data_IF_519287761245
#
_entry.id   IF_519287761245
#
_cell.length_a   1.000
_cell.length_b   1.000
_cell.length_c   1.000
_cell.angle_alpha   90.00
_cell.angle_beta   90.00
_cell.angle_gamma   90.00
#
_symmetry.space_group_name_H-M   'P 1'
#
loop_
_entity.id
_entity.type
_entity.pdbx_description
1 polymer ?
#
# COMPACT_ATOMS: atom_id res chain seq x y z
N UNK A 1 -12.40 4.40 11.85
CA UNK A 1 -12.94 4.13 10.70
C UNK A 1 -14.05 4.20 9.55
N UNK A 2 -14.87 4.63 8.74
CA UNK A 2 -16.13 4.40 7.89
C UNK A 2 -16.08 3.43 7.36
N UNK A 3 -17.33 2.30 7.24
CA UNK A 3 -17.52 1.12 6.81
C UNK A 3 -16.69 1.25 5.01
N UNK A 4 -17.25 2.21 4.37
CA UNK A 4 -16.59 2.92 3.19
C UNK A 4 -15.18 2.87 3.04
N UNK A 5 -14.62 2.97 4.15
CA UNK A 5 -13.17 3.08 3.57
C UNK A 5 -12.56 1.87 4.10
N UNK A 6 -13.00 1.31 4.83
CA UNK A 6 -12.13 -0.16 5.08
C UNK A 6 -13.11 -1.68 3.74
N UNK A 7 -14.02 -1.22 2.84
CA UNK A 7 -14.28 -1.91 2.00
C UNK A 7 -13.14 -1.51 0.95
N UNK A 8 -12.63 0.02 0.47
CA UNK A 8 -11.76 0.60 -0.18
C UNK A 8 -10.04 0.33 -0.03
N UNK A 9 -10.19 -0.11 1.58
CA UNK A 9 -9.09 -0.69 1.74
C UNK A 9 -8.72 -2.04 1.31
N UNK A 10 -10.15 -2.71 1.41
CA UNK A 10 -9.95 -4.08 1.23
C UNK A 10 -9.87 -4.58 -0.07
N UNK A 11 -10.44 -3.64 -0.86
CA UNK A 11 -10.51 -3.59 -2.66
C UNK A 11 -8.82 -3.58 -2.91
N UNK A 12 -8.46 -2.49 -2.65
CA UNK A 12 -7.04 -2.52 -2.97
C UNK A 12 -6.04 -3.55 -2.42
N UNK A 13 -5.88 -3.89 -1.14
CA UNK A 13 -5.35 -4.99 -0.36
C UNK A 13 -5.48 -5.91 -1.42
N UNK A 14 -6.50 -6.76 -1.76
CA UNK A 14 -7.33 -7.70 -2.26
C UNK A 14 -6.34 -7.72 -3.91
N UNK A 15 -6.20 -6.06 -4.92
CA UNK A 15 -5.84 -6.19 -5.67
C UNK A 15 -4.09 -6.55 -5.68
N UNK A 16 -4.19 -5.25 -4.91
CA UNK A 16 -2.29 -5.77 -4.47
C UNK A 16 -1.96 -7.00 -4.62
N UNK A 17 -2.55 -8.35 -3.46
CA UNK A 17 -2.51 -9.24 -3.10
C UNK A 17 -2.56 -10.50 -4.78
N UNK A 18 -3.31 -9.66 -5.24
CA UNK A 18 -3.53 -11.09 -6.52
C UNK A 18 -2.61 -10.84 -7.55
N UNK A 19 -2.34 -9.73 -8.06
CA UNK A 19 -1.16 -8.85 -8.74
C UNK A 19 0.23 -9.10 -8.63
N UNK A 20 0.60 -9.26 -7.37
CA UNK A 20 2.15 -9.36 -6.90
C UNK A 20 1.82 -10.55 -6.33
N UNK A 21 1.15 -11.62 -5.83
CA UNK A 21 1.43 -12.84 -5.41
C UNK A 21 1.61 -12.15 -3.97
N UNK A 22 1.65 -11.68 -3.47
CA UNK A 22 1.67 -11.24 -1.92
C UNK A 22 0.83 -11.06 -0.80
N UNK A 23 0.71 -11.52 0.48
CA UNK A 23 0.11 -11.68 1.39
C UNK A 23 0.11 -10.28 2.41
N UNK A 24 -0.77 -9.31 2.15
CA UNK A 24 -0.98 -8.17 3.04
C UNK A 24 -2.52 -8.21 3.68
N UNK A 25 -2.33 -7.72 4.69
CA UNK A 25 -3.29 -7.93 5.16
C UNK A 25 -4.05 -5.96 4.92
N UNK A 26 -3.44 -5.25 5.35
CA UNK A 26 -3.95 -3.75 5.28
C UNK A 26 -2.56 -3.35 3.99
N UNK A 27 -2.68 -2.74 2.82
CA UNK A 27 -1.84 -2.29 1.93
C UNK A 27 -1.77 -0.93 1.63
N UNK A 28 -2.75 -0.12 2.36
CA UNK A 28 -2.83 1.50 2.81
C UNK A 28 -2.41 1.91 4.22
N UNK A 29 -2.13 1.13 4.89
CA UNK A 29 -1.59 1.24 6.04
C UNK A 29 0.16 2.29 5.64
N UNK A 30 0.22 3.47 6.22
CA UNK A 30 0.98 4.20 6.46
C UNK A 30 2.14 4.32 7.36
N UNK A 31 2.27 3.55 8.51
CA UNK A 31 2.96 3.41 9.21
C UNK A 31 4.08 1.89 9.09
N UNK A 32 5.26 1.90 9.21
CA UNK A 32 6.34 1.17 8.61
C UNK A 32 7.63 1.58 9.18
N UNK A 33 8.28 0.21 9.78
CA UNK A 33 9.49 0.16 10.10
C UNK A 33 10.27 -0.77 9.33
N UNK A 34 11.52 -0.51 8.80
CA UNK A 34 12.24 -1.34 8.24
C UNK A 34 13.58 -0.77 8.46
N UNK A 35 14.98 -1.88 8.22
CA UNK A 35 16.40 -1.41 8.03
C UNK A 35 16.70 -0.39 6.86
N UNK A 36 17.33 0.56 6.81
CA UNK A 36 18.02 1.31 5.90
C UNK A 36 18.21 0.39 4.53
N UNK A 37 18.87 -0.96 4.95
CA UNK A 37 19.63 -1.70 3.96
C UNK A 37 18.87 -2.20 2.84
N UNK A 38 17.11 -2.42 3.28
CA UNK A 38 16.40 -2.87 2.56
C UNK A 38 16.00 -1.93 1.41
N UNK A 39 16.55 -0.82 1.31
CA UNK A 39 15.89 0.73 0.47
C UNK A 39 16.46 0.22 -0.68
N UNK A 40 17.80 -0.65 -0.81
CA UNK A 40 18.94 -0.82 -2.42
C UNK A 40 18.12 -1.78 -3.01
N UNK A 41 17.66 -2.11 -2.32
CA UNK A 41 16.76 -3.39 -2.88
C UNK A 41 15.16 -3.65 -3.44
N UNK A 42 14.57 -2.10 -2.84
CA UNK A 42 13.07 -1.73 -3.31
C UNK A 42 13.27 -1.18 -4.42
N UNK A 43 12.52 -1.35 -5.57
CA UNK A 43 12.43 -0.53 -6.60
C UNK A 43 10.88 0.14 -6.45
N UNK A 44 11.02 1.45 -5.83
CA UNK A 44 10.14 2.43 -5.98
C UNK A 44 10.17 3.68 -7.26
N UNK A 45 8.70 3.50 -7.27
CA UNK A 45 8.29 4.33 -8.61
C UNK A 45 7.94 5.72 -8.74
N UNK A 46 7.29 5.91 -7.17
CA UNK A 46 6.29 7.12 -6.86
C UNK A 46 6.43 7.47 -5.81
N UNK A 47 6.32 8.50 -5.69
CA UNK A 47 6.82 9.51 -4.12
C UNK A 47 5.24 10.22 -4.03
N UNK A 48 4.06 9.86 -4.25
CA UNK A 48 3.12 10.37 -4.12
C UNK A 48 2.05 9.03 -3.14
N UNK A 49 0.85 9.49 -2.55
CA UNK A 49 0.00 8.34 -2.54
C UNK A 49 0.16 7.10 -2.00
N UNK A 50 0.78 6.60 -3.71
CA UNK A 50 1.02 5.06 -4.46
C UNK A 50 1.68 4.45 -3.18
N UNK A 51 3.13 5.65 -2.59
CA UNK A 51 4.04 4.89 -2.24
C UNK A 51 3.48 4.15 -0.99
N UNK A 52 2.86 4.08 -0.43
CA UNK A 52 2.44 3.20 0.54
C UNK A 52 2.16 2.06 0.54
N UNK A 53 1.18 1.85 -0.66
CA UNK A 53 1.54 0.07 -1.25
C UNK A 53 2.37 -0.15 -2.02
N UNK A 54 3.71 0.48 -2.61
CA UNK A 54 4.45 0.68 -3.59
C UNK A 54 5.54 -0.63 -2.43
N UNK A 55 5.77 0.13 -1.71
CA UNK A 55 6.64 -0.17 -0.48
C UNK A 55 6.42 -1.45 -0.16
N UNK A 56 5.41 -1.82 0.46
CA UNK A 56 5.05 -3.17 0.69
C UNK A 56 4.90 -4.16 -0.01
N UNK A 57 4.42 -3.90 -1.19
CA UNK A 57 4.72 -4.96 -2.38
C UNK A 57 5.82 -5.20 -2.73
N UNK A 58 7.14 -4.23 -2.61
CA UNK A 58 8.30 -4.25 -2.71
C UNK A 58 9.03 -5.62 -1.66
N UNK A 59 8.80 -5.09 -0.57
CA UNK A 59 9.52 -5.48 0.35
C UNK A 59 8.69 -7.01 0.73
N UNK A 60 7.72 -7.20 0.34
CA UNK A 60 6.71 -8.62 0.68
C UNK A 60 7.24 -9.84 0.17
N UNK A 61 7.41 -9.24 -1.59
CA UNK A 61 8.19 -9.79 -2.62
C UNK A 61 9.71 -10.35 -2.38
N UNK A 62 10.71 -9.22 -1.41
CA UNK A 62 12.22 -9.12 -2.08
C UNK A 62 12.72 -9.51 -0.33
N UNK A 63 11.97 -8.82 0.55
CA UNK A 63 12.75 -9.51 2.07
C UNK A 63 11.63 -9.92 3.03
N UNK A 64 12.09 -10.15 3.87
CA UNK A 64 11.36 -10.71 4.95
C UNK A 64 10.90 -10.01 5.95
N UNK A 65 9.12 -10.26 5.36
CA UNK A 65 8.78 -8.74 6.23
C UNK A 65 6.82 -9.86 6.58
N UNK A 66 6.80 -8.79 7.62
CA UNK A 66 5.48 -9.36 8.83
C UNK A 66 4.84 -7.85 8.85
N UNK A 67 3.59 -8.40 9.22
CA UNK A 67 2.47 -7.06 9.60
C UNK A 67 2.53 -7.52 11.21
N UNK A 68 1.91 -6.41 11.77
CA UNK A 68 1.73 -6.41 13.54
C UNK A 68 0.42 -5.42 13.33
N UNK A 69 -0.61 -5.85 13.90
CA UNK A 69 -1.81 -5.56 14.26
C UNK A 69 -2.03 -4.20 15.09
N UNK A 70 -2.27 -3.44 14.78
CA UNK A 70 -2.49 -2.25 15.30
C UNK A 70 -3.67 -1.46 15.80
N UNK A 71 -4.12 -0.90 16.81
CA UNK A 71 -5.54 -0.15 17.30
C UNK A 71 -5.84 0.94 16.56
N UNK A 72 -6.24 0.71 15.39
CA UNK A 72 -7.00 2.30 15.15
C UNK A 72 -7.49 3.41 15.84
N UNK A 73 -7.28 4.45 16.37
CA UNK A 73 -7.82 5.40 17.27
C UNK A 73 -8.68 6.25 16.01
N UNK A 74 -9.74 6.67 16.75
CA UNK A 74 -10.34 8.09 16.09
C UNK A 74 -9.40 9.21 16.00
N UNK A 75 -9.26 9.58 14.87
CA UNK A 75 -9.01 10.34 13.99
C UNK A 75 -9.23 11.49 14.81
N UNK A 76 -8.66 12.71 15.01
CA UNK A 76 -8.88 13.93 15.71
C UNK A 76 -8.57 15.35 14.61
N UNK A 77 -9.67 15.73 14.01
CA UNK A 77 -9.02 16.37 12.62
C UNK A 77 -10.00 16.31 12.17
N UNK A 78 -10.00 16.95 10.80
CA UNK A 78 -10.63 16.74 9.38
C UNK A 78 -10.08 16.05 8.74
N UNK A 79 -10.75 15.40 7.47
CA UNK A 79 -9.99 14.10 6.66
C UNK A 79 -9.71 14.82 5.31
N UNK A 80 -8.18 15.20 5.70
CA UNK A 80 -7.58 16.01 4.11
C UNK A 80 -7.44 15.00 3.04
N UNK A 81 -8.09 13.71 2.82
CA UNK A 81 -7.85 12.97 2.06
C UNK A 81 -9.34 12.51 1.15
N UNK A 82 -9.38 12.43 -0.41
CA UNK A 82 -10.16 12.25 -0.85
C UNK A 82 -10.61 11.06 -1.37
N UNK A 83 -11.26 9.97 -0.42
CA UNK A 83 -11.19 8.47 -0.70
C UNK A 83 -11.36 7.83 -2.44
N UNK A 84 -12.20 8.71 -3.09
CA UNK A 84 -12.37 8.22 -3.97
C UNK A 84 -11.28 8.29 -5.09
N UNK A 85 -10.83 9.97 -5.02
CA UNK A 85 -10.01 10.13 -6.06
C UNK A 85 -8.58 9.31 -5.74
N UNK A 86 -8.28 9.62 -4.76
CA UNK A 86 -7.12 8.69 -4.47
C UNK A 86 -7.19 7.68 -4.46
N UNK A 87 -8.47 6.48 -4.27
CA UNK A 87 -8.11 5.11 -4.22
C UNK A 87 -8.11 4.97 -6.01
N UNK A 88 -8.63 5.65 -6.84
CA UNK A 88 -8.54 5.83 -8.55
C UNK A 88 -7.11 5.99 -8.57
N UNK A 89 -6.18 6.66 -8.33
CA UNK A 89 -4.94 7.06 -8.67
C UNK A 89 -4.03 5.63 -7.60
N UNK A 90 -4.42 5.29 -6.61
CA UNK A 90 -3.56 4.03 -5.90
C UNK A 90 -4.33 2.60 -6.77
N UNK A 91 -5.07 2.78 -7.42
CA UNK A 91 -5.91 1.33 -8.47
C UNK A 91 -4.86 1.69 -9.64
N UNK A 92 -4.90 2.63 -10.49
CA UNK A 92 -3.89 3.29 -11.43
C UNK A 92 -2.75 2.86 -11.39
N UNK A 93 -2.38 2.96 -10.13
CA UNK A 93 -0.57 3.05 -9.57
C UNK A 93 -0.24 1.20 -10.02
N UNK A 94 -1.34 0.38 -9.19
CA UNK A 94 -1.22 -0.84 -9.14
C UNK A 94 -1.27 -1.37 -10.23
N UNK A 95 -2.17 -1.14 -11.53
CA UNK A 95 -2.03 -1.79 -13.46
C UNK A 95 -0.49 -1.29 -13.41
N UNK A 96 -0.22 -0.18 -13.25
CA UNK A 96 0.84 0.45 -13.77
C UNK A 96 1.96 0.11 -13.63
N UNK A 97 1.93 -0.44 -12.35
CA UNK A 97 3.26 -1.33 -11.88
C UNK A 97 3.41 -2.87 -12.22
N UNK A 98 1.97 -3.46 -12.37
CA UNK A 98 2.22 -4.55 -12.83
C UNK A 98 2.43 -4.84 -14.35
N UNK A 99 1.83 -4.07 -15.17
CA UNK A 99 1.94 -4.12 -16.30
C UNK A 99 3.39 -3.37 -17.46
N UNK A 100 3.64 -2.62 -16.27
CA UNK A 100 5.02 -1.64 -16.72
C UNK A 100 6.34 -2.74 -16.46
N UNK A 101 6.88 -3.44 -17.75
CA UNK A 101 7.81 -3.75 -17.50
C UNK A 101 9.33 -3.49 -17.09
N UNK A 102 9.03 -3.62 -15.75
CA UNK A 102 10.49 -3.10 -15.56
C UNK A 102 11.56 -3.78 -16.41
N UNK A 103 12.36 -4.03 -16.96
CA UNK A 103 13.74 -3.70 -17.73
C UNK A 103 14.44 -3.53 -16.99
#
# INVERSE_FOLDING_TARGET
MTAKHRLGNFALTFTSNLFFGVRIKDSQSGMWVFRRDILDRLVLTDDGMPMSEEIKIEAFRKVRSLEVPIVYRRRVGEVKLSSWKDGWKNMKFLFKKRFRRQR
#
